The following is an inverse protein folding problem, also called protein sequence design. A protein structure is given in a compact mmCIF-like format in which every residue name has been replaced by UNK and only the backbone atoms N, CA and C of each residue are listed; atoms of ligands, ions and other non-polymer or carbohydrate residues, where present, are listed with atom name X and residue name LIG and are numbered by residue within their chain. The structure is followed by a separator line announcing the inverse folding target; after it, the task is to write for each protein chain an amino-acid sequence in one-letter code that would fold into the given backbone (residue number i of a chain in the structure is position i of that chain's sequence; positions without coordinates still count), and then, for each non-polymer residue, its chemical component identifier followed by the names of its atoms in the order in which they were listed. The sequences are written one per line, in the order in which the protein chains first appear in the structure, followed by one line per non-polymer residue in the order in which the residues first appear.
data_IF_133127106460
#
_entry.id   IF_133127106460
#
_cell.length_a   1.000
_cell.length_b   1.000
_cell.length_c   1.000
_cell.angle_alpha   90.00
_cell.angle_beta   90.00
_cell.angle_gamma   90.00
#
_symmetry.space_group_name_H-M   'P 1'
#
loop_
_entity.id
_entity.type
_entity.pdbx_description
1 polymer ?
#
# COMPACT_ATOMS: atom_id res chain seq x y z
N UNK A 1 -18.20 18.18 4.98
CA UNK A 1 -17.68 18.72 4.87
C UNK A 1 -16.18 18.95 3.18
N UNK A 2 -16.05 19.41 2.69
CA UNK A 2 -15.18 19.98 1.27
C UNK A 2 -13.92 20.30 1.76
N UNK A 3 -12.78 19.25 1.27
CA UNK A 3 -11.44 19.75 1.41
C UNK A 3 -10.81 20.31 0.30
N UNK A 4 -9.77 21.01 0.24
CA UNK A 4 -9.03 20.76 -0.97
C UNK A 4 -7.68 20.98 -0.20
N UNK A 5 -6.80 20.70 -1.11
CA UNK A 5 -5.53 20.29 -1.06
C UNK A 5 -4.87 21.04 -1.71
N UNK A 6 -3.82 21.86 -1.31
CA UNK A 6 -2.84 22.73 -2.39
C UNK A 6 -1.41 22.50 -1.67
N UNK A 7 -0.90 21.61 -2.42
CA UNK A 7 0.66 21.36 -2.54
C UNK A 7 1.83 22.47 -2.92
N UNK A 8 2.68 22.97 -1.95
CA UNK A 8 3.42 23.99 -3.05
C UNK A 8 4.52 23.40 -2.67
N UNK A 9 5.17 23.31 -3.71
CA UNK A 9 6.54 23.37 -4.00
C UNK A 9 6.59 23.23 -5.81
N UNK A 10 8.35 23.90 -6.47
CA UNK A 10 8.28 23.89 -7.66
C UNK A 10 8.63 22.60 -8.38
N UNK A 11 9.43 21.57 -7.22
CA UNK A 11 9.97 20.11 -7.73
C UNK A 11 8.51 19.19 -8.17
N UNK A 12 7.36 20.09 -7.61
CA UNK A 12 6.12 18.97 -7.86
C UNK A 12 6.14 19.46 -9.48
N UNK A 13 5.81 20.37 -9.80
CA UNK A 13 5.69 20.90 -10.97
C UNK A 13 6.45 20.52 -12.02
N UNK A 14 7.74 20.55 -11.57
CA UNK A 14 9.37 20.27 -12.04
C UNK A 14 8.78 18.63 -12.53
N UNK A 15 7.60 17.56 -11.46
CA UNK A 15 8.21 16.24 -11.77
C UNK A 15 9.01 15.63 -11.05
N UNK A 16 9.59 16.08 -10.18
CA UNK A 16 11.17 15.61 -9.82
C UNK A 16 10.63 14.67 -8.71
N UNK A 17 9.29 14.73 -8.13
CA UNK A 17 8.96 14.47 -6.74
C UNK A 17 7.57 13.96 -7.14
N UNK A 18 7.06 12.43 -6.58
CA UNK A 18 5.31 12.52 -6.72
C UNK A 18 5.19 13.20 -5.25
N UNK A 19 3.67 13.93 -5.61
CA UNK A 19 2.77 14.72 -4.30
C UNK A 19 1.97 13.48 -3.33
N UNK A 20 2.63 12.90 -2.74
CA UNK A 20 2.09 11.27 -2.06
C UNK A 20 1.35 12.17 -0.68
N UNK A 21 1.88 13.39 -0.60
CA UNK A 21 0.88 14.02 0.58
C UNK A 21 -0.02 14.26 0.49
N UNK A 22 -0.54 14.60 -0.76
CA UNK A 22 -2.10 15.18 -1.08
C UNK A 22 -2.61 13.67 -1.02
N UNK A 23 -2.15 12.80 -1.34
CA UNK A 23 -2.58 10.70 -0.85
C UNK A 23 -3.00 10.24 0.30
N UNK A 24 -1.68 10.94 0.85
CA UNK A 24 -1.97 10.47 2.49
C UNK A 24 -3.00 11.55 2.83
N UNK A 25 -3.27 13.37 2.81
CA UNK A 25 -4.04 13.24 3.72
C UNK A 25 -5.48 13.01 2.91
N UNK A 26 -6.06 13.00 1.64
CA UNK A 26 -6.66 12.87 1.29
C UNK A 26 -7.42 11.06 1.72
N UNK A 27 -7.07 10.24 1.80
CA UNK A 27 -6.43 8.73 2.09
C UNK A 27 -7.56 8.70 3.56
N UNK A 28 -6.88 9.89 4.29
CA UNK A 28 -6.96 9.70 6.12
C UNK A 28 -8.23 10.65 5.98
N UNK A 29 -8.61 11.79 5.96
CA UNK A 29 -9.40 12.81 6.01
C UNK A 29 -11.11 11.70 5.30
N UNK A 30 -10.74 11.38 4.16
CA UNK A 30 -11.78 10.67 4.18
C UNK A 30 -12.54 9.55 5.14
N UNK A 31 -11.64 9.11 5.85
CA UNK A 31 -11.56 7.96 7.34
C UNK A 31 -12.35 8.45 7.86
N UNK A 32 -12.71 10.52 8.42
CA UNK A 32 -13.17 10.87 9.30
C UNK A 32 -14.72 11.77 8.86
N UNK A 33 -15.02 11.47 7.04
CA UNK A 33 -16.10 11.89 6.73
C UNK A 33 -16.06 13.34 5.83
N UNK A 34 -14.37 13.77 5.51
CA UNK A 34 -13.92 14.50 5.18
C UNK A 34 -13.85 14.28 3.29
N UNK A 35 -14.56 14.99 2.68
CA UNK A 35 -14.41 15.04 1.54
C UNK A 35 -13.57 15.81 0.63
N UNK A 36 -12.59 15.29 0.10
CA UNK A 36 -11.45 15.82 -0.62
C UNK A 36 -12.05 16.18 -2.40
N UNK A 37 -12.04 17.05 -2.84
CA UNK A 37 -12.37 17.31 -4.27
C UNK A 37 -11.99 18.10 -5.70
N UNK A 38 -10.67 18.31 -4.60
CA UNK A 38 -9.52 19.19 -5.79
C UNK A 38 -8.42 18.88 -5.04
N UNK A 39 -7.31 18.72 -5.81
CA UNK A 39 -5.86 18.67 -5.17
C UNK A 39 -5.42 19.75 -6.23
N UNK A 40 -4.24 20.62 -5.76
CA UNK A 40 -3.93 21.95 -6.66
C UNK A 40 -2.43 21.65 -5.97
N UNK A 41 -1.44 22.16 -7.41
CA UNK A 41 -0.08 22.40 -7.42
C UNK A 41 0.31 23.90 -7.97
N UNK A 42 1.24 24.57 -6.79
CA UNK A 42 1.56 25.80 -7.03
C UNK A 42 3.04 25.39 -6.83
N UNK A 43 4.04 26.34 -7.44
CA UNK A 43 5.21 26.91 -7.42
C UNK A 43 5.20 28.21 -6.16
N UNK A 44 6.21 28.26 -5.79
CA UNK A 44 6.97 28.70 -4.84
C UNK A 44 6.94 30.51 -5.20
N UNK A 45 5.65 31.02 -5.70
CA UNK A 45 5.65 32.50 -6.35
C UNK A 45 4.44 33.23 -5.71
N UNK A 46 4.51 34.16 -4.65
CA UNK A 46 3.35 34.94 -4.22
C UNK A 46 2.20 35.10 -4.67
N UNK A 47 2.14 36.02 -5.87
CA UNK A 47 0.91 35.64 -6.84
C UNK A 47 0.12 34.80 -7.05
N UNK A 48 0.73 33.65 -7.97
CA UNK A 48 -0.10 32.40 -8.01
C UNK A 48 -0.13 31.69 -6.95
N UNK A 49 0.37 31.57 -5.74
CA UNK A 49 0.37 31.31 -4.53
C UNK A 49 -1.54 31.66 -4.23
N UNK A 50 -1.16 32.77 -3.96
CA UNK A 50 -2.36 33.97 -3.32
C UNK A 50 -4.00 33.49 -4.26
N UNK A 51 -3.62 33.07 -6.17
CA UNK A 51 -4.52 33.39 -6.76
C UNK A 51 -5.20 31.47 -6.05
N UNK A 52 -4.28 30.87 -6.13
CA UNK A 52 -5.00 29.45 -5.73
C UNK A 52 -5.50 29.15 -4.33
N UNK A 53 -5.38 29.93 -3.19
CA UNK A 53 -5.39 29.73 -2.21
C UNK A 53 -6.88 30.55 -2.11
N UNK A 54 -7.15 31.56 -2.66
CA UNK A 54 -8.38 32.77 -3.08
C UNK A 54 -9.37 31.14 -3.87
N UNK A 55 -8.95 30.51 -4.78
CA UNK A 55 -10.34 29.74 -5.49
C UNK A 55 -10.68 28.81 -4.81
N UNK A 56 -9.00 27.98 -3.76
CA UNK A 56 -9.70 26.81 -3.12
C UNK A 56 -10.35 27.18 -1.67
N UNK A 57 -10.42 28.78 -0.77
CA UNK A 57 -11.43 29.19 -0.56
C UNK A 57 -12.27 29.35 -0.78
N UNK A 58 -12.98 29.56 -2.23
CA UNK A 58 -14.15 29.88 -2.50
C UNK A 58 -15.19 28.75 -3.03
N UNK A 59 -14.61 27.81 -3.00
CA UNK A 59 -14.51 26.27 -3.26
C UNK A 59 -14.83 25.07 -2.25
N UNK A 60 -14.17 25.18 -1.34
CA UNK A 60 -13.75 24.39 -0.26
C UNK A 60 -14.29 24.52 1.08
N UNK A 61 -14.83 24.16 2.25
CA UNK A 61 -14.84 24.44 3.94
C UNK A 61 -13.38 24.68 4.12
N UNK A 62 -12.67 23.74 3.40
CA UNK A 62 -10.77 23.68 4.49
C UNK A 62 -10.10 23.55 3.46
N UNK A 63 -9.05 23.94 3.69
CA UNK A 63 -7.96 23.77 2.66
C UNK A 63 -6.79 23.56 3.44
N UNK A 64 -6.10 22.83 3.19
CA UNK A 64 -4.90 22.09 3.53
C UNK A 64 -4.00 22.44 2.51
N UNK A 65 -2.82 23.43 3.27
CA UNK A 65 -1.69 23.54 2.26
C UNK A 65 -0.17 22.26 2.99
N UNK A 66 0.31 21.86 2.14
CA UNK A 66 1.58 21.15 2.13
C UNK A 66 2.63 21.87 1.73
N UNK A 67 3.93 22.31 2.31
CA UNK A 67 5.19 23.03 1.61
C UNK A 67 4.98 24.47 2.25
N UNK A 68 6.14 25.18 1.79
CA UNK A 68 6.43 26.21 2.01
C UNK A 68 6.36 27.13 3.52
N UNK A 69 6.69 26.09 4.36
CA UNK A 69 7.08 26.56 5.73
C UNK A 69 7.89 26.54 6.75
N UNK A 70 9.46 26.29 5.47
CA UNK A 70 10.81 26.30 6.01
C UNK A 70 11.45 27.95 6.06
N UNK A 71 13.19 27.54 6.46
CA UNK A 71 13.15 29.56 6.87
C UNK A 71 13.81 29.67 5.62
N UNK A 72 13.45 29.78 4.54
CA UNK A 72 13.84 30.19 3.07
C UNK A 72 13.02 31.58 2.49
N UNK A 73 13.30 32.28 1.77
CA UNK A 73 13.22 32.95 1.10
C UNK A 73 11.78 32.52 -0.08
N UNK A 74 12.07 31.18 -0.22
CA UNK A 74 11.06 30.70 -1.13
C UNK A 74 9.85 29.99 -0.37
N UNK A 75 9.69 29.90 1.19
CA UNK A 75 9.01 29.49 2.56
C UNK A 75 7.82 30.65 2.52
N UNK A 76 7.22 30.71 1.27
CA UNK A 76 6.24 31.93 1.68
C UNK A 76 4.51 31.32 2.00
N UNK A 77 4.33 30.48 2.15
CA UNK A 77 3.56 29.91 2.30
C UNK A 77 2.46 30.60 3.12
N UNK A 78 2.92 30.41 4.34
CA UNK A 78 2.07 31.27 5.77
C UNK A 78 2.21 32.83 6.02
N UNK A 79 3.31 34.04 5.61
CA UNK A 79 2.66 34.77 5.33
C UNK A 79 1.59 35.14 4.02
N UNK A 80 2.05 34.41 2.90
CA UNK A 80 0.63 34.75 1.84
C UNK A 80 -0.70 34.51 2.85
N UNK A 81 -0.92 33.11 3.06
CA UNK A 81 -2.26 33.41 3.53
C UNK A 81 -2.44 33.92 5.22
N UNK A 82 -1.52 34.58 5.52
CA UNK A 82 -1.86 35.73 6.62
C UNK A 82 -2.61 36.35 6.44
N UNK A 83 -1.73 37.48 4.81
CA UNK A 83 -1.83 38.09 4.18
C UNK A 83 -3.48 38.45 3.90
N UNK A 84 -3.97 37.30 3.05
CA UNK A 84 -5.18 36.85 2.40
C UNK A 84 -6.12 36.88 3.63
N UNK A 85 -5.98 36.82 4.44
CA UNK A 85 -7.10 36.48 6.16
C UNK A 85 -6.67 37.93 6.46
N UNK A 86 -6.01 38.91 6.22
CA UNK A 86 -5.58 39.56 6.78
C UNK A 86 -5.36 39.57 8.34
N UNK A 87 -4.63 38.63 8.18
CA UNK A 87 -4.23 38.14 9.81
C UNK A 87 -2.78 38.93 9.91
N UNK A 88 -1.85 39.24 11.71
CA UNK A 88 -0.94 39.43 11.73
C UNK A 88 -0.01 38.13 12.42
N UNK A 89 1.10 38.20 11.62
CA UNK A 89 2.22 37.60 11.61
C UNK A 89 2.70 37.83 13.49
N UNK A 90 2.52 37.01 13.77
CA UNK A 90 3.36 37.26 15.91
C UNK A 90 4.14 35.98 15.97
N UNK A 91 5.21 36.44 16.64
CA UNK A 91 5.85 35.17 17.28
C UNK A 91 5.36 34.78 18.31
N UNK A 92 5.10 33.21 18.33
CA UNK A 92 4.85 32.01 18.99
C UNK A 92 5.97 31.74 19.86
N UNK A 93 6.11 32.17 21.28
CA UNK A 93 7.28 32.37 21.66
C UNK A 93 7.48 30.79 22.33
N UNK A 94 6.66 29.66 22.90
CA UNK A 94 7.04 28.58 22.65
C UNK A 94 7.29 27.89 21.64
N UNK A 95 7.11 27.81 20.58
CA UNK A 95 7.44 27.51 19.27
C UNK A 95 9.04 28.19 19.24
N UNK A 96 9.49 29.18 19.68
CA UNK A 96 10.60 30.08 19.07
C UNK A 96 11.19 29.12 20.24
N UNK A 97 11.51 28.90 21.68
CA UNK A 97 12.26 28.58 22.49
C UNK A 97 12.19 26.68 21.94
N UNK A 98 11.00 26.20 21.68
CA UNK A 98 11.42 24.63 20.80
C UNK A 98 12.37 24.62 19.66
N UNK A 99 12.41 25.38 18.96
CA UNK A 99 13.27 25.57 17.38
C UNK A 99 14.62 26.20 18.08
N UNK A 100 14.63 26.76 19.01
CA UNK A 100 15.95 26.88 19.97
C UNK A 100 16.87 25.63 20.48
N UNK A 101 16.08 24.99 21.24
CA UNK A 101 15.99 24.21 22.13
C UNK A 101 16.55 22.54 21.25
N UNK A 102 15.84 22.76 19.97
CA UNK A 102 16.10 21.75 18.69
C UNK A 102 17.87 21.94 18.33
N UNK A 103 18.15 22.99 18.11
CA UNK A 103 19.15 23.97 17.63
C UNK A 103 20.22 23.55 18.39
N UNK A 104 19.82 23.70 19.69
CA UNK A 104 21.09 23.85 20.77
C UNK A 104 21.51 22.14 21.14
N UNK A 105 19.80 20.80 20.89
CA UNK A 105 20.43 19.82 20.64
C UNK A 105 20.67 19.16 19.72
N UNK A 106 21.33 19.30 18.44
CA UNK A 106 21.73 19.12 17.71
C UNK A 106 23.42 19.34 17.12
N UNK A 107 23.63 20.22 18.46
CA UNK A 107 25.17 21.31 18.39
C UNK A 107 25.12 22.02 17.02
N UNK A 108 24.10 22.83 16.54
CA UNK A 108 24.38 23.83 15.89
C UNK A 108 23.67 25.18 16.08
N UNK A 109 24.13 26.32 15.55
CA UNK A 109 23.92 27.44 16.20
C UNK A 109 22.66 27.66 14.95
N UNK A 110 21.32 28.24 15.52
CA UNK A 110 20.11 28.64 15.51
C UNK A 110 20.32 29.66 13.84
N UNK A 111 20.03 29.77 13.21
CA UNK A 111 20.22 31.40 11.76
C UNK A 111 19.34 31.94 12.55
N UNK A 112 19.30 33.55 12.06
CA UNK A 112 18.18 34.20 12.18
C UNK A 112 16.92 34.03 11.59
N UNK A 113 17.06 33.82 10.14
CA UNK A 113 16.09 33.36 9.19
C UNK A 113 15.27 32.41 9.65
N UNK A 114 15.88 30.95 10.62
CA UNK A 114 14.76 30.33 11.08
C UNK A 114 14.10 30.48 12.27
N UNK A 115 14.09 32.24 12.64
CA UNK A 115 13.02 32.54 13.93
C UNK A 115 11.83 32.85 12.94
N UNK A 116 11.96 33.16 11.63
CA UNK A 116 10.97 33.25 11.05
C UNK A 116 9.57 31.97 11.46
N UNK A 117 10.09 30.75 11.06
CA UNK A 117 9.82 29.45 11.38
C UNK A 117 8.48 29.75 12.80
N UNK A 118 9.19 30.33 13.58
CA UNK A 118 8.12 30.92 14.97
C UNK A 118 7.17 31.91 15.16
N UNK A 119 7.22 32.88 13.83
CA UNK A 119 6.27 33.83 13.94
C UNK A 119 4.49 33.44 12.94
N UNK A 120 3.59 33.00 13.57
CA UNK A 120 2.67 32.24 13.42
C UNK A 120 1.48 33.44 13.11
N UNK A 121 0.25 33.18 12.29
CA UNK A 121 -1.09 33.65 12.82
C UNK A 121 -1.73 34.10 13.14
N UNK A 122 -1.52 35.26 13.92
CA UNK A 122 -2.66 35.44 15.56
C UNK A 122 -3.44 34.82 15.47
N UNK A 123 -3.91 33.86 17.04
CA UNK A 123 -4.65 33.21 17.10
C UNK A 123 -4.60 31.94 16.27
N UNK A 124 -4.33 31.38 15.92
CA UNK A 124 -4.12 30.28 14.92
C UNK A 124 -3.82 29.14 16.29
N UNK A 125 -4.64 27.80 15.55
CA UNK A 125 -3.96 26.54 16.67
C UNK A 125 -2.53 25.89 16.45
N UNK A 126 -1.58 26.09 17.40
CA UNK A 126 -0.29 25.57 16.81
C UNK A 126 -0.67 23.88 16.60
N UNK A 127 0.16 23.28 15.51
CA UNK A 127 0.27 21.99 15.51
C UNK A 127 2.14 21.96 15.24
N UNK A 128 2.33 21.04 16.82
CA UNK A 128 3.29 20.72 16.71
C UNK A 128 4.71 19.94 15.86
N UNK A 129 5.56 20.30 15.38
CA UNK A 129 6.47 19.13 14.61
C UNK A 129 7.46 18.47 15.48
N UNK A 130 7.43 17.16 16.09
CA UNK A 130 8.54 16.87 16.60
C UNK A 130 10.06 16.54 15.65
N UNK A 131 9.12 16.68 14.43
CA UNK A 131 10.11 15.56 13.64
C UNK A 131 10.85 17.07 12.42
N UNK A 132 10.17 17.83 13.05
CA UNK A 132 11.44 19.46 12.15
C UNK A 132 11.29 20.34 12.96
N UNK A 133 11.77 21.12 12.30
CA UNK A 133 11.68 22.72 13.08
C UNK A 133 10.29 23.68 12.66
N UNK A 134 9.51 23.72 11.50
CA UNK A 134 8.43 23.89 10.83
C UNK A 134 7.10 23.42 11.71
N UNK A 135 6.82 24.25 12.62
CA UNK A 135 5.41 23.84 13.26
C UNK A 135 4.50 24.37 11.76
N UNK A 136 3.41 23.45 12.30
CA UNK A 136 2.08 23.76 11.33
C UNK A 136 1.06 24.12 12.09
N UNK A 137 0.39 25.18 11.34
CA UNK A 137 -1.02 25.90 11.90
C UNK A 137 -2.28 25.79 11.62
N UNK A 138 -3.59 25.43 12.26
CA UNK A 138 -4.92 25.53 12.27
C UNK A 138 -5.75 26.93 12.84
N UNK A 139 -5.92 27.15 11.59
CA UNK A 139 -6.81 28.29 11.49
C UNK A 139 -8.32 27.98 11.24
N UNK A 140 -9.34 28.92 12.04
CA UNK A 140 -10.61 29.24 11.96
C UNK A 140 -11.16 30.18 11.27
N UNK A 141 -11.73 30.88 10.24
CA UNK A 141 -12.59 32.10 10.08
C UNK A 141 -12.79 32.17 9.05
N UNK A 142 -14.18 33.02 9.35
CA UNK A 142 -15.30 32.81 8.25
C UNK A 142 -16.18 31.88 7.87
N UNK A 143 -16.27 30.54 8.41
CA UNK A 143 -16.49 29.73 8.54
C UNK A 143 -15.60 28.85 7.82
N UNK A 144 -14.19 28.93 7.36
CA UNK A 144 -13.36 28.55 6.69
C UNK A 144 -12.40 27.57 7.61
N UNK A 145 -11.69 26.67 7.34
CA UNK A 145 -10.59 26.13 8.12
C UNK A 145 -9.42 25.74 7.28
N UNK A 146 -8.39 26.53 7.56
CA UNK A 146 -6.81 26.24 7.21
C UNK A 146 -6.28 25.72 7.63
N UNK A 147 -5.52 24.71 7.28
CA UNK A 147 -4.46 23.75 7.76
C UNK A 147 -2.94 24.00 7.06
N UNK A 148 -1.66 24.28 7.44
CA UNK A 148 -0.67 24.52 7.20
C UNK A 148 0.19 23.25 7.34
N UNK A 149 0.52 22.60 6.93
CA UNK A 149 1.85 21.81 6.99
C UNK A 149 3.49 21.66 6.43
N UNK A 150 4.39 21.21 6.94
CA UNK A 150 5.65 21.66 5.77
C UNK A 150 5.52 20.28 4.85
N UNK A 151 6.16 20.65 3.99
CA UNK A 151 6.88 19.37 2.40
C UNK A 151 7.15 18.16 2.49
N UNK A 152 7.92 18.12 3.73
CA UNK A 152 8.85 16.30 3.95
C UNK A 152 7.31 15.67 4.98
N UNK A 153 7.00 14.05 4.33
CA UNK A 153 6.27 13.29 4.56
C UNK A 153 6.58 12.84 5.86
N UNK A 154 7.76 12.90 6.42
CA UNK A 154 7.99 12.60 7.49
C UNK A 154 7.77 13.39 8.65
N UNK A 155 7.81 14.77 8.25
CA UNK A 155 7.22 15.69 9.34
C UNK A 155 5.74 15.68 9.76
N UNK A 156 5.23 15.67 8.01
CA UNK A 156 3.90 16.20 7.87
C UNK A 156 2.91 14.72 8.79
N UNK A 157 3.19 13.78 7.98
CA UNK A 157 2.23 12.36 8.31
C UNK A 157 1.67 12.38 10.04
N UNK A 158 3.05 12.65 10.80
CA UNK A 158 2.92 12.71 12.74
C UNK A 158 2.11 13.73 12.98
N UNK A 159 2.46 14.66 12.09
CA UNK A 159 1.39 16.33 12.32
C UNK A 159 -0.11 16.11 12.41
N UNK A 160 -0.13 15.24 11.08
CA UNK A 160 -1.65 15.08 10.85
C UNK A 160 -2.30 14.21 11.83
N UNK A 161 -1.95 12.92 11.97
CA UNK A 161 -2.05 11.64 12.57
C UNK A 161 -2.44 12.43 14.35
N UNK A 162 -1.74 12.90 14.73
CA UNK A 162 -1.85 13.22 16.19
C UNK A 162 -2.69 14.80 16.35
N UNK A 163 -2.96 15.14 15.65
CA UNK A 163 -3.74 16.74 16.08
C UNK A 163 -4.75 16.93 14.96
N UNK A 164 -4.81 16.78 13.68
CA UNK A 164 -5.49 17.08 12.80
C UNK A 164 -6.92 15.92 12.57
N UNK A 165 -6.28 14.85 12.61
CA UNK A 165 -7.03 13.40 12.42
C UNK A 165 -8.41 13.43 13.62
N UNK A 166 -7.96 13.78 14.72
CA UNK A 166 -8.40 13.79 16.14
C UNK A 166 -9.52 15.22 16.29
N UNK A 167 -8.91 15.93 15.74
CA UNK A 167 -9.50 17.08 15.46
C UNK A 167 -11.13 17.09 14.64
N UNK A 168 -10.61 16.43 13.30
CA UNK A 168 -11.84 16.50 12.30
C UNK A 168 -12.74 15.07 13.04
N UNK A 169 -11.84 14.12 13.50
CA UNK A 169 -12.92 13.00 13.74
C UNK A 169 -13.86 13.27 14.78
N UNK A 170 -13.57 14.29 15.62
CA UNK A 170 -14.21 15.01 16.60
C UNK A 170 -15.40 16.06 16.05
N UNK A 171 -14.88 17.15 14.75
CA UNK A 171 -15.62 17.97 14.36
C UNK A 171 -16.71 17.58 13.25
N UNK A 172 -17.03 16.04 12.81
CA UNK A 172 -17.55 15.28 12.08
C UNK A 172 -18.59 14.98 12.71
N UNK A 173 -17.70 14.17 14.05
CA UNK A 173 -18.78 12.78 14.55
C UNK A 173 -19.11 11.85 13.76
N UNK A 174 -18.49 11.50 12.81
CA UNK A 174 -18.20 10.49 12.07
C UNK A 174 -17.09 9.92 11.62
N UNK A 175 -17.02 8.93 11.74
CA UNK A 175 -15.79 7.80 10.85
C UNK A 175 -16.61 7.29 10.46
N UNK A 176 -15.47 6.76 8.99
CA UNK A 176 -15.76 6.02 7.58
C UNK A 176 -14.52 4.66 7.97
N UNK A 177 -15.08 3.79 8.24
CA UNK A 177 -14.33 2.33 8.40
C UNK A 177 -14.17 1.54 7.52
N UNK A 178 -12.99 1.43 6.61
CA UNK A 178 -13.37 0.19 5.27
C UNK A 178 -12.00 -1.28 5.79
N UNK A 179 -12.63 -2.01 5.06
CA UNK A 179 -12.47 -3.01 4.90
C UNK A 179 -11.78 -3.67 3.51
N UNK A 180 -10.50 -3.71 3.27
CA UNK A 180 -9.96 -4.45 2.24
C UNK A 180 -9.97 -5.96 2.36
N UNK A 181 -11.31 -6.38 1.26
CA UNK A 181 -11.14 -8.49 1.09
C UNK A 181 -10.24 -8.63 -0.23
N UNK A 182 -9.65 -9.21 0.19
CA UNK A 182 -8.83 -9.72 -0.75
C UNK A 182 -8.95 -11.42 -1.37
N UNK A 183 -9.58 -11.38 -2.96
CA UNK A 183 -9.98 -12.58 -3.57
C UNK A 183 -9.29 -13.14 -5.01
N UNK A 184 -8.76 -14.24 -4.86
CA UNK A 184 -7.46 -15.15 -5.58
C UNK A 184 -8.38 -16.20 -6.23
N UNK A 185 -8.07 -16.04 -7.94
CA UNK A 185 -8.77 -17.49 -8.37
C UNK A 185 -10.44 -17.61 -9.16
N UNK A 186 -10.71 -16.30 -8.45
CA UNK A 186 -11.92 -15.96 -9.86
C UNK A 186 -11.82 -14.82 -10.11
N UNK A 187 -11.79 -14.71 -11.53
CA UNK A 187 -11.99 -13.02 -12.23
C UNK A 187 -13.29 -11.90 -11.53
N UNK A 188 -13.01 -11.31 -12.28
CA UNK A 188 -13.80 -9.54 -11.48
C UNK A 188 -15.45 -10.11 -11.77
N UNK A 189 -16.15 -10.48 -13.20
CA UNK A 189 -17.66 -10.75 -13.76
C UNK A 189 -17.68 -12.23 -12.80
N UNK A 190 -17.01 -13.42 -12.49
CA UNK A 190 -17.83 -14.19 -11.46
C UNK A 190 -17.88 -14.20 -10.16
N UNK A 191 -16.47 -12.93 -9.37
CA UNK A 191 -16.70 -12.44 -7.85
C UNK A 191 -18.12 -11.68 -7.64
N UNK A 192 -18.36 -10.79 -9.10
CA UNK A 192 -19.80 -10.05 -8.70
C UNK A 192 -20.54 -10.39 -8.66
N UNK A 193 -20.64 -11.58 -9.28
CA UNK A 193 -22.29 -12.05 -9.76
C UNK A 193 -22.68 -13.32 -8.38
N UNK A 194 -21.38 -13.60 -7.57
CA UNK A 194 -21.48 -14.40 -6.50
C UNK A 194 -22.03 -13.39 -5.12
N UNK A 195 -21.74 -11.87 -5.38
CA UNK A 195 -22.06 -11.16 -4.65
C UNK A 195 -22.99 -10.18 -4.67
N UNK A 196 -23.78 -9.78 -5.80
CA UNK A 196 -24.37 -9.42 -6.47
C UNK A 196 -25.59 -8.84 -6.02
N UNK A 197 -26.46 -9.74 -5.17
CA UNK A 197 -28.05 -8.99 -4.12
C UNK A 197 -26.93 -8.48 -3.29
N UNK A 198 -26.37 -8.81 -2.33
CA UNK A 198 -25.27 -7.85 -1.46
C UNK A 198 -25.04 -6.43 -1.98
N UNK A 199 -24.52 -6.23 -3.34
CA UNK A 199 -24.31 -4.99 -3.76
C UNK A 199 -25.65 -4.64 -3.96
N UNK A 200 -26.74 -4.88 -5.14
CA UNK A 200 -28.07 -4.06 -5.16
C UNK A 200 -28.41 -4.03 -3.66
N UNK A 201 -28.30 -4.78 -2.73
CA UNK A 201 -29.54 -4.50 -1.25
C UNK A 201 -27.89 -3.16 -0.44
N UNK A 202 -27.13 -2.71 -0.66
CA UNK A 202 -26.40 -2.13 -0.25
C UNK A 202 -26.50 -0.63 0.00
N UNK A 203 -26.68 -0.02 1.25
CA UNK A 203 -26.41 1.25 1.84
C UNK A 203 -25.48 1.78 2.35
N UNK A 204 -25.20 1.16 4.16
CA UNK A 204 -24.62 1.33 5.01
C UNK A 204 -24.14 0.20 5.43
N UNK A 205 -23.57 -0.96 5.47
CA UNK A 205 -22.06 -0.64 4.34
C UNK A 205 -22.11 -0.53 3.03
N UNK A 206 -21.31 0.41 2.45
CA UNK A 206 -20.94 -0.02 0.83
C UNK A 206 -20.03 -1.43 0.86
N UNK A 207 -20.24 -1.95 -0.48
CA UNK A 207 -19.01 -2.65 -1.27
C UNK A 207 -19.18 -2.63 -2.44
N UNK A 208 -17.84 -2.19 -3.07
CA UNK A 208 -17.19 -1.67 -3.86
C UNK A 208 -16.06 -2.41 -4.42
N UNK A 209 -16.41 -3.48 -5.57
CA UNK A 209 -15.43 -4.56 -6.36
C UNK A 209 -14.49 -3.47 -7.04
N UNK A 210 -12.81 -3.91 -7.27
CA UNK A 210 -12.18 -3.25 -7.92
C UNK A 210 -11.18 -4.64 -8.50
N UNK A 211 -10.25 -4.26 -9.88
CA UNK A 211 -9.32 -5.05 -10.01
C UNK A 211 -7.60 -4.65 -9.77
N UNK A 212 -6.98 -5.34 -9.67
CA UNK A 212 -5.60 -5.15 -9.54
C UNK A 212 -5.20 -6.62 -10.53
N UNK A 213 -3.53 -5.74 -10.35
CA UNK A 213 -2.64 -7.13 -11.40
C UNK A 213 -3.07 -8.49 -11.00
N UNK A 214 -3.81 -8.56 -11.33
CA UNK A 214 -3.96 -10.28 -10.72
C UNK A 214 -4.88 -10.70 -9.95
N UNK A 215 -5.39 -9.91 -9.44
CA UNK A 215 -6.41 -10.32 -8.17
C UNK A 215 -7.77 -8.98 -7.92
N UNK A 216 -8.59 -9.50 -7.54
CA UNK A 216 -9.80 -8.94 -7.43
C UNK A 216 -10.36 -8.46 -5.96
N UNK A 217 -10.71 -7.05 -5.54
CA UNK A 217 -10.62 -6.38 -4.35
C UNK A 217 -12.10 -5.47 -4.35
N UNK A 218 -12.54 -6.35 -2.83
CA UNK A 218 -13.69 -5.61 -2.49
C UNK A 218 -13.44 -5.01 -1.47
N UNK A 219 -13.91 -3.26 -1.39
CA UNK A 219 -13.83 -2.93 -0.25
C UNK A 219 -15.10 -2.90 0.43
N UNK A 220 -15.41 -2.93 1.70
CA UNK A 220 -16.54 -3.01 2.27
C UNK A 220 -16.80 -1.76 3.31
N UNK A 221 -17.10 -0.61 3.18
CA UNK A 221 -17.17 0.80 3.74
C UNK A 221 -18.02 1.38 4.42
N UNK A 222 -18.05 0.69 5.82
CA UNK A 222 -19.20 1.72 6.80
C UNK A 222 -19.04 3.45 6.69
N UNK A 223 -20.07 3.92 7.37
CA UNK A 223 -19.78 5.28 8.24
C UNK A 223 -20.98 5.08 8.96
N UNK A 224 -20.07 5.89 10.40
CA UNK A 224 -21.08 5.61 11.98
C UNK A 224 -20.70 6.44 12.86
N UNK A 225 -20.89 6.41 13.83
CA UNK A 225 -20.33 8.08 14.89
C UNK A 225 -18.84 7.30 15.42
N UNK A 226 -19.04 5.99 15.83
CA UNK A 226 -17.49 5.44 16.06
C UNK A 226 -17.20 4.21 15.31
N UNK A 227 -15.61 3.87 15.77
CA UNK A 227 -14.99 2.89 15.12
C UNK A 227 -15.75 1.24 15.34
N UNK A 228 -16.25 1.45 16.33
CA UNK A 228 -16.78 0.17 17.00
C UNK A 228 -18.33 -0.13 16.46
N UNK A 229 -19.23 0.89 16.36
CA UNK A 229 -20.20 0.84 15.33
C UNK A 229 -20.30 0.18 13.94
N UNK A 230 -19.07 1.12 13.11
CA UNK A 230 -18.83 1.02 12.13
C UNK A 230 -18.35 -0.75 11.85
N UNK A 231 -17.48 -1.21 12.59
CA UNK A 231 -17.04 -2.19 12.86
C UNK A 231 -18.37 -3.42 13.25
N UNK A 232 -19.14 -3.44 13.86
CA UNK A 232 -20.42 -4.37 13.93
C UNK A 232 -21.10 -4.23 13.07
N UNK A 233 -21.20 -3.03 12.21
CA UNK A 233 -22.17 -3.00 10.73
C UNK A 233 -21.25 -3.62 9.18
N UNK A 234 -19.72 -3.75 9.38
CA UNK A 234 -18.95 -4.47 8.38
C UNK A 234 -18.78 -6.07 8.28
N UNK A 235 -18.46 -6.58 10.02
CA UNK A 235 -18.26 -8.01 10.28
C UNK A 235 -19.34 -8.74 9.70
N UNK A 236 -21.06 -8.63 9.65
CA UNK A 236 -21.60 -9.15 8.98
C UNK A 236 -22.10 -9.39 7.61
N UNK A 237 -21.90 -8.19 6.94
CA UNK A 237 -21.73 -7.86 4.95
C UNK A 237 -20.28 -9.09 5.12
N UNK A 238 -18.82 -9.27 5.48
CA UNK A 238 -17.31 -9.80 5.51
C UNK A 238 -18.06 -10.90 5.62
N UNK A 239 -18.55 -11.69 6.82
CA UNK A 239 -19.02 -13.11 6.82
C UNK A 239 -19.96 -13.78 5.56
N UNK A 240 -20.77 -12.69 5.23
CA UNK A 240 -21.99 -13.42 3.93
C UNK A 240 -20.74 -13.61 3.15
N UNK A 241 -19.81 -12.17 2.40
CA UNK A 241 -18.79 -12.34 1.88
C UNK A 241 -18.20 -13.69 1.43
N UNK A 242 -17.32 -14.20 2.94
CA UNK A 242 -17.05 -15.05 2.96
C UNK A 242 -17.62 -16.52 2.91
N UNK A 243 -18.88 -16.86 2.88
CA UNK A 243 -19.45 -17.99 2.83
C UNK A 243 -19.48 -18.03 1.38
N UNK A 244 -19.80 -17.03 0.77
CA UNK A 244 -19.88 -17.09 -0.69
C UNK A 244 -18.45 -17.48 -1.45
N UNK A 245 -17.59 -16.76 -1.25
CA UNK A 245 -16.33 -16.95 -1.90
C UNK A 245 -15.37 -17.53 -1.26
N UNK A 246 -15.91 -18.48 0.06
CA UNK A 246 -14.81 -19.71 0.50
C UNK A 246 -13.55 -19.13 0.36
N UNK A 247 -12.42 -20.21 0.05
CA UNK A 247 -10.95 -20.21 -0.09
C UNK A 247 -10.81 -19.27 -1.40
N UNK A 248 -11.57 -18.77 -2.03
CA UNK A 248 -10.62 -17.45 -2.97
C UNK A 248 -10.90 -16.11 -1.99
N UNK A 249 -11.57 -15.73 -1.07
CA UNK A 249 -11.07 -14.79 -0.20
C UNK A 249 -9.75 -15.20 0.69
N UNK A 250 -9.11 -14.50 0.90
CA UNK A 250 -7.37 -14.52 1.30
C UNK A 250 -7.34 -13.87 2.26
N UNK A 251 -7.90 -12.72 2.11
CA UNK A 251 -7.45 -11.21 3.12
C UNK A 251 -8.43 -10.55 3.59
N UNK A 252 -8.62 -9.75 4.36
CA UNK A 252 -9.63 -9.10 5.15
C UNK A 252 -9.12 -7.58 5.32
N UNK A 253 -7.75 -7.61 5.27
CA UNK A 253 -7.24 -6.30 5.85
C UNK A 253 -6.32 -5.28 4.55
N UNK A 254 -6.30 -5.77 3.81
CA UNK A 254 -5.73 -5.70 2.31
C UNK A 254 -4.48 -6.13 2.12
N UNK A 255 -3.91 -7.10 3.27
CA UNK A 255 -3.18 -8.02 3.38
C UNK A 255 -2.74 -9.10 1.55
N UNK A 256 -0.93 -8.69 1.36
CA UNK A 256 -0.58 -9.33 0.05
C UNK A 256 -0.81 -11.04 0.34
N UNK A 257 -1.13 -11.72 -0.93
CA UNK A 257 -1.00 -13.14 -0.50
C UNK A 257 0.42 -13.73 -0.35
N UNK A 258 1.69 -13.29 -0.56
CA UNK A 258 2.78 -13.41 -0.04
C UNK A 258 3.10 -13.09 1.55
N UNK A 259 2.12 -11.92 2.13
CA UNK A 259 1.84 -11.50 3.66
C UNK A 259 1.41 -13.22 4.15
N UNK A 260 0.31 -13.40 3.59
CA UNK A 260 -0.74 -14.09 4.42
C UNK A 260 0.06 -15.81 4.55
N UNK A 261 1.15 -16.23 3.43
CA UNK A 261 1.81 -17.85 3.15
C UNK A 261 2.71 -17.54 4.11
N UNK A 262 3.45 -16.32 4.61
CA UNK A 262 4.54 -16.04 5.15
C UNK A 262 3.84 -16.17 6.70
N UNK A 263 2.88 -15.54 6.97
CA UNK A 263 2.24 -15.72 8.20
C UNK A 263 1.91 -17.13 8.52
N UNK A 264 1.09 -17.44 7.68
CA UNK A 264 0.63 -18.89 8.09
C UNK A 264 2.44 -19.49 8.37
N UNK A 265 3.24 -19.80 7.63
CA UNK A 265 3.95 -20.57 7.78
C UNK A 265 4.87 -20.32 9.14
N UNK A 266 5.02 -19.14 9.47
CA UNK A 266 5.75 -18.35 10.96
C UNK A 266 4.69 -19.00 11.85
N UNK A 267 3.51 -18.90 11.80
CA UNK A 267 2.88 -18.97 13.03
C UNK A 267 2.61 -20.92 13.26
N UNK A 268 2.79 -21.32 11.98
CA UNK A 268 2.35 -23.21 12.41
C UNK A 268 3.81 -23.81 12.12
N UNK A 269 5.25 -23.40 12.53
CA UNK A 269 6.66 -23.03 12.71
C UNK A 269 6.66 -24.21 11.29
N UNK A 270 6.18 -23.65 9.92
CA UNK A 270 6.58 -24.56 8.77
C UNK A 270 7.63 -24.46 7.81
N UNK A 271 8.57 -24.95 7.85
CA UNK A 271 9.95 -24.55 7.06
C UNK A 271 9.56 -24.72 5.48
N UNK A 272 10.07 -23.48 5.33
CA UNK A 272 9.81 -23.30 3.25
C UNK A 272 11.03 -23.18 2.24
N UNK A 273 11.31 -24.49 1.94
CA UNK A 273 11.88 -23.55 0.54
C UNK A 273 11.68 -23.00 -0.81
N UNK A 274 12.23 -22.75 -1.51
CA UNK A 274 11.76 -22.65 -2.96
C UNK A 274 12.85 -23.01 -4.10
N UNK A 275 12.34 -23.26 -5.23
CA UNK A 275 13.01 -23.73 -6.58
C UNK A 275 12.18 -22.88 -8.00
N UNK A 276 12.74 -22.28 -8.52
CA UNK A 276 12.68 -21.30 -9.60
C UNK A 276 13.12 -21.50 -11.17
N UNK A 277 12.52 -21.32 -12.08
CA UNK A 277 13.16 -21.13 -13.20
C UNK A 277 12.59 -20.42 -13.61
N UNK A 278 11.36 -20.07 -14.42
CA UNK A 278 10.93 -18.80 -15.40
C UNK A 278 11.13 -17.09 -14.25
N UNK A 279 10.56 -17.85 -13.18
CA UNK A 279 10.35 -16.53 -12.38
C UNK A 279 11.97 -16.00 -11.78
N UNK A 280 12.57 -16.49 -11.75
CA UNK A 280 14.08 -15.97 -11.63
C UNK A 280 14.53 -15.07 -10.26
N UNK A 281 13.62 -15.87 -9.26
CA UNK A 281 14.12 -15.66 -7.80
C UNK A 281 12.92 -14.93 -7.55
N UNK A 282 11.91 -14.04 -8.48
CA UNK A 282 11.00 -13.62 -7.57
C UNK A 282 10.07 -13.90 -6.68
N UNK A 283 9.62 -15.49 -6.74
CA UNK A 283 9.08 -16.02 -5.54
C UNK A 283 9.54 -15.92 -4.01
N UNK A 284 11.11 -16.37 -4.29
CA UNK A 284 11.67 -16.31 -2.96
C UNK A 284 12.07 -14.59 -2.75
N UNK A 285 12.44 -13.61 -3.32
CA UNK A 285 12.12 -12.25 -2.99
C UNK A 285 10.52 -11.59 -2.72
N UNK A 286 9.68 -12.18 -2.74
CA UNK A 286 8.50 -11.89 -2.21
C UNK A 286 8.05 -12.57 -1.11
N UNK A 287 8.47 -13.73 -0.82
CA UNK A 287 8.70 -14.70 1.06
C UNK A 287 9.47 -13.24 1.38
N UNK A 288 10.28 -13.39 0.97
CA UNK A 288 11.94 -12.39 1.99
C UNK A 288 11.53 -11.31 2.19
N UNK A 289 10.62 -10.67 1.30
CA UNK A 289 9.98 -9.04 2.13
C UNK A 289 9.18 -9.27 2.81
N UNK A 290 8.64 -10.04 3.33
CA UNK A 290 7.82 -10.13 4.60
C UNK A 290 8.83 -10.09 6.13
N UNK A 291 9.13 -9.23 7.03
CA UNK A 291 9.35 -9.41 8.27
C UNK A 291 8.70 -10.65 9.10
N UNK A 292 10.26 -11.64 9.31
CA UNK A 292 10.20 -12.64 10.25
C UNK A 292 10.11 -13.52 9.70
N UNK A 293 10.07 -13.91 8.38
CA UNK A 293 10.28 -14.99 7.14
C UNK A 293 11.32 -16.20 7.05
N UNK A 294 12.68 -15.20 8.03
CA UNK A 294 13.90 -16.06 8.12
C UNK A 294 14.08 -16.83 9.22
N UNK A 295 12.74 -17.07 10.36
CA UNK A 295 12.13 -18.29 10.82
C UNK A 295 12.21 -19.54 9.70
N UNK A 296 11.61 -19.58 9.17
CA UNK A 296 10.95 -20.37 8.27
C UNK A 296 11.21 -20.75 6.82
N UNK A 297 11.44 -19.69 6.17
CA UNK A 297 12.39 -19.43 5.04
C UNK A 297 14.03 -20.42 5.16
N UNK A 298 13.92 -21.29 4.98
CA UNK A 298 15.26 -22.01 4.48
C UNK A 298 16.43 -21.64 3.16
N UNK A 299 15.77 -22.31 2.01
CA UNK A 299 16.39 -22.38 0.78
C UNK A 299 15.79 -21.67 -0.55
N UNK A 300 16.03 -21.08 -1.30
CA UNK A 300 15.97 -20.83 -2.77
C UNK A 300 16.68 -20.79 -3.57
N UNK A 301 16.01 -22.04 -4.36
CA UNK A 301 17.25 -22.48 -6.14
C UNK A 301 16.64 -21.73 -7.24
N UNK A 302 17.59 -21.26 -8.04
CA UNK A 302 17.14 -20.47 -9.65
C UNK A 302 18.08 -21.48 -10.60
N UNK A 303 16.96 -22.43 -10.89
CA UNK A 303 17.57 -23.50 -11.74
C UNK A 303 16.81 -23.47 -13.31
N UNK A 304 17.74 -22.28 -13.50
CA UNK A 304 17.14 -21.99 -15.10
C UNK A 304 17.59 -22.46 -16.05
N UNK A 305 18.56 -23.25 -16.29
CA UNK A 305 18.71 -23.96 -17.58
C UNK A 305 18.51 -25.58 -17.44
N UNK A 306 18.19 -26.30 -18.12
CA UNK A 306 17.82 -27.94 -18.22
C UNK A 306 19.03 -28.40 -17.42
N UNK A 307 20.23 -27.98 -17.66
CA UNK A 307 21.78 -28.61 -16.56
C UNK A 307 21.70 -28.28 -15.22
N UNK A 308 21.11 -26.66 -14.62
CA UNK A 308 20.90 -26.81 -13.92
C UNK A 308 19.62 -27.45 -12.69
N UNK A 309 18.74 -27.51 -13.24
CA UNK A 309 17.69 -28.53 -12.89
C UNK A 309 17.90 -30.25 -12.79
N UNK A 310 19.47 -30.62 -13.53
CA UNK A 310 19.87 -31.71 -13.40
C UNK A 310 21.01 -31.91 -12.22
N UNK A 311 21.76 -30.91 -11.97
CA UNK A 311 22.93 -31.20 -11.64
C UNK A 311 23.24 -30.39 -10.11
N UNK A 312 22.54 -29.07 -9.95
CA UNK A 312 22.04 -28.49 -9.05
C UNK A 312 20.93 -29.18 -7.92
N UNK A 313 19.83 -29.72 -8.55
CA UNK A 313 18.42 -30.03 -8.04
C UNK A 313 18.61 -31.58 -8.16
N UNK A 314 18.60 -32.45 -8.74
CA UNK A 314 18.64 -33.70 -8.97
C UNK A 314 17.71 -33.98 -9.85
N UNK A 315 17.29 -33.21 -10.82
CA UNK A 315 15.81 -33.50 -11.40
C UNK A 315 16.54 -34.85 -12.78
N UNK A 316 15.46 -36.10 -12.79
CA UNK A 316 16.26 -36.81 -13.97
C UNK A 316 16.13 -36.30 -15.01
N UNK A 317 16.94 -36.27 -15.95
CA UNK A 317 17.19 -36.38 -17.35
C UNK A 317 16.38 -37.18 -18.41
N UNK A 318 15.88 -38.46 -17.73
CA UNK A 318 14.55 -38.65 -18.39
C UNK A 318 12.93 -38.29 -18.91
N UNK A 319 13.20 -37.11 -17.20
CA UNK A 319 12.26 -36.33 -17.02
C UNK A 319 12.62 -35.78 -18.17
N UNK A 320 12.88 -34.74 -18.40
CA UNK A 320 13.25 -33.59 -19.12
C UNK A 320 13.18 -34.10 -20.43
N UNK A 321 14.04 -35.34 -20.42
CA UNK A 321 13.63 -35.67 -22.25
C UNK A 321 12.48 -35.93 -23.01
N UNK A 322 11.71 -36.35 -21.83
CA UNK A 322 10.41 -36.88 -21.86
C UNK A 322 9.40 -36.01 -22.27
N UNK A 323 9.35 -35.09 -20.73
CA UNK A 323 8.32 -34.68 -21.16
C UNK A 323 8.58 -33.11 -21.25
N UNK A 324 9.85 -32.17 -21.40
CA UNK A 324 10.31 -31.26 -21.32
C UNK A 324 10.26 -30.28 -20.28
N UNK A 325 10.67 -29.76 -20.12
CA UNK A 325 11.91 -28.70 -19.11
C UNK A 325 10.21 -28.16 -18.47
N UNK A 326 9.38 -27.24 -19.36
CA UNK A 326 8.20 -26.86 -18.95
C UNK A 326 7.13 -27.64 -19.38
N UNK A 327 6.61 -28.69 -18.09
CA UNK A 327 6.12 -29.95 -17.79
C UNK A 327 5.45 -29.83 -16.20
N UNK A 328 4.60 -30.76 -16.29
CA UNK A 328 3.70 -30.87 -15.40
C UNK A 328 4.87 -32.19 -14.23
N UNK A 329 5.09 -32.72 -15.00
CA UNK A 329 6.06 -33.59 -14.68
C UNK A 329 7.63 -33.34 -13.69
N UNK A 330 7.99 -32.35 -14.48
CA UNK A 330 8.79 -31.75 -14.14
C UNK A 330 8.76 -30.78 -13.17
N UNK A 331 7.99 -29.71 -12.46
CA UNK A 331 7.18 -29.07 -11.72
C UNK A 331 7.06 -30.27 -10.60
N UNK A 332 6.13 -31.42 -10.42
CA UNK A 332 6.25 -32.05 -9.62
C UNK A 332 7.82 -32.49 -9.08
N UNK A 333 8.47 -33.18 -10.08
CA UNK A 333 9.77 -33.85 -9.86
C UNK A 333 10.92 -32.75 -9.20
N UNK A 334 10.81 -31.77 -9.33
CA UNK A 334 11.65 -30.27 -9.30
C UNK A 334 11.22 -30.09 -7.03
N UNK A 335 9.74 -29.62 -6.89
CA UNK A 335 9.69 -29.92 -6.02
C UNK A 335 9.97 -31.07 -4.86
N UNK A 336 9.45 -32.28 -5.80
CA UNK A 336 10.46 -33.15 -4.28
C UNK A 336 12.03 -33.71 -4.57
N UNK A 337 12.48 -33.24 -5.08
CA UNK A 337 14.01 -33.13 -5.22
C UNK A 337 14.50 -32.00 -4.19
N UNK A 338 13.59 -30.41 -4.01
CA UNK A 338 13.98 -29.62 -3.88
C UNK A 338 13.89 -30.05 -1.61
N UNK A 339 12.64 -30.24 -1.58
CA UNK A 339 12.54 -31.08 -0.15
C UNK A 339 13.05 -32.18 0.46
N UNK A 340 13.71 -32.78 -0.47
CA UNK A 340 14.63 -34.48 -0.51
C UNK A 340 15.90 -33.78 -0.14
N UNK A 341 16.64 -32.88 -1.15
CA UNK A 341 17.83 -31.92 -0.63
C UNK A 341 17.84 -31.03 0.84
N UNK A 342 16.53 -30.37 0.67
CA UNK A 342 16.89 -29.50 2.06
C UNK A 342 16.41 -29.94 3.33
N UNK A 343 15.08 -30.87 3.69
CA UNK A 343 14.69 -31.23 4.62
C UNK A 343 13.45 -30.51 5.08
N UNK A 344 13.13 -29.34 4.14
CA UNK A 344 11.63 -28.49 4.56
C UNK A 344 10.64 -29.43 4.62
N UNK A 345 9.64 -28.63 5.17
CA UNK A 345 8.56 -29.26 5.25
C UNK A 345 7.63 -28.92 3.94
N UNK A 346 7.48 -27.65 3.84
CA UNK A 346 6.76 -27.19 1.92
C UNK A 346 7.87 -26.78 1.27
N UNK A 347 7.40 -26.73 0.05
CA UNK A 347 8.32 -26.46 -0.93
C UNK A 347 7.25 -26.00 -2.24
N UNK A 348 7.99 -25.09 -2.88
CA UNK A 348 7.01 -24.57 -4.47
C UNK A 348 8.04 -24.24 -5.32
N UNK A 349 7.72 -25.08 -6.64
CA UNK A 349 8.76 -25.43 -7.83
C UNK A 349 7.76 -24.57 -8.75
N UNK A 350 8.18 -23.86 -9.73
CA UNK A 350 8.01 -23.03 -10.79
C UNK A 350 8.81 -23.26 -12.04
N UNK A 351 8.10 -23.34 -13.02
CA UNK A 351 9.05 -24.08 -14.67
C UNK A 351 8.01 -23.32 -16.00
N UNK A 352 8.29 -22.20 -16.38
CA UNK A 352 7.45 -22.09 -17.48
C UNK A 352 8.13 -21.20 -18.50
N UNK A 353 6.97 -20.58 -19.49
CA UNK A 353 7.80 -19.58 -20.87
C UNK A 353 7.46 -18.32 -20.28
N UNK A 354 8.01 -17.50 -19.90
CA UNK A 354 7.52 -16.07 -19.54
C UNK A 354 7.70 -15.24 -20.71
N UNK A 355 8.19 -15.39 -21.90
CA UNK A 355 8.48 -15.05 -23.08
C UNK A 355 9.40 -14.24 -23.48
N UNK A 356 9.23 -13.14 -24.35
CA UNK A 356 8.59 -12.69 -25.36
C UNK A 356 9.34 -14.13 -26.43
N UNK A 357 9.52 -14.51 -26.28
CA UNK A 357 9.89 -15.94 -27.05
C UNK A 357 9.83 -17.28 -26.26
N UNK A 358 10.48 -18.50 -26.98
CA UNK A 358 10.17 -19.73 -26.19
C UNK A 358 9.18 -20.34 -26.04
N UNK A 359 8.14 -20.06 -26.30
CA UNK A 359 6.84 -20.89 -27.09
C UNK A 359 6.90 -21.57 -27.84
N UNK A 360 5.89 -22.50 -28.22
CA UNK A 360 5.71 -23.11 -29.11
C UNK A 360 4.16 -23.56 -29.49
N UNK A 361 3.49 -23.83 -30.77
CA UNK A 361 2.09 -23.90 -31.03
C UNK A 361 1.53 -24.92 -29.66
N UNK A 362 2.34 -25.67 -29.09
CA UNK A 362 1.44 -26.57 -28.10
C UNK A 362 2.17 -26.16 -26.58
N UNK A 363 2.68 -25.35 -26.68
CA UNK A 363 3.50 -24.46 -25.13
C UNK A 363 3.45 -23.22 -25.63
N UNK A 364 2.72 -22.53 -25.26
CA UNK A 364 2.90 -20.90 -25.95
C UNK A 364 3.37 -20.04 -24.64
N UNK A 365 3.67 -18.81 -25.14
CA UNK A 365 4.40 -17.86 -23.90
C UNK A 365 3.00 -17.79 -23.05
N UNK A 366 3.41 -17.85 -22.15
CA UNK A 366 2.31 -17.97 -20.74
C UNK A 366 2.00 -19.43 -20.45
N UNK A 367 2.69 -20.40 -20.75
CA UNK A 367 2.93 -21.91 -20.53
C UNK A 367 3.55 -22.19 -19.23
N UNK A 368 2.75 -22.12 -18.05
CA UNK A 368 3.73 -21.87 -16.57
C UNK A 368 3.38 -23.25 -16.01
N UNK A 369 3.75 -24.20 -15.52
CA UNK A 369 3.64 -25.05 -14.29
C UNK A 369 4.26 -24.87 -13.22
N UNK A 370 3.51 -25.44 -11.87
CA UNK A 370 3.13 -25.21 -10.75
C UNK A 370 3.29 -25.91 -9.59
N UNK A 371 3.76 -26.17 -8.83
CA UNK A 371 3.91 -27.14 -8.10
C UNK A 371 4.03 -26.51 -6.28
N UNK A 372 2.97 -27.51 -5.29
CA UNK A 372 3.64 -26.88 -4.09
C UNK A 372 3.35 -28.24 -3.28
N UNK A 373 4.36 -28.46 -2.56
CA UNK A 373 4.73 -29.73 -1.60
C UNK A 373 4.27 -29.70 0.26
N UNK A 374 3.59 -30.17 0.88
CA UNK A 374 3.59 -30.51 2.21
C UNK A 374 3.86 -30.99 2.89
N UNK A 375 4.62 -31.75 3.83
CA UNK A 375 4.39 -32.95 4.73
C UNK A 375 4.46 -34.09 3.66
N UNK A 376 4.66 -34.28 2.32
CA UNK A 376 4.33 -34.97 1.49
C UNK A 376 3.17 -35.18 0.45
N UNK A 377 2.13 -34.09 0.85
CA UNK A 377 0.82 -34.16 -0.15
C UNK A 377 1.69 -32.82 -0.97
N UNK A 378 1.55 -33.37 -2.29
CA UNK A 378 1.68 -32.46 -3.63
C UNK A 378 0.51 -32.28 -4.58
N UNK A 379 0.24 -30.92 -4.56
CA UNK A 379 -0.56 -30.10 -5.57
C UNK A 379 0.45 -29.90 -6.72
N UNK A 380 -0.29 -29.58 -7.84
CA UNK A 380 0.26 -28.80 -9.14
C UNK A 380 -0.51 -28.66 -10.23
N UNK A 381 -0.86 -27.47 -10.24
CA UNK A 381 -1.45 -26.58 -11.60
C UNK A 381 -0.35 -25.89 -12.72
N UNK A 382 -1.60 -26.25 -13.88
CA UNK A 382 -1.07 -25.62 -15.46
C UNK A 382 -1.48 -24.32 -15.38
N UNK A 383 -1.56 -23.62 -15.92
CA UNK A 383 -1.30 -22.14 -16.27
C UNK A 383 -1.07 -21.50 -17.76
N UNK A 384 -2.21 -20.89 -18.49
CA UNK A 384 -1.69 -20.30 -19.52
C UNK A 384 -2.00 -18.88 -19.10
N UNK A 385 -0.90 -18.26 -18.90
CA UNK A 385 -1.33 -16.74 -18.42
C UNK A 385 -0.95 -15.66 -19.52
N UNK A 386 -1.69 -14.49 -20.04
CA UNK A 386 -1.41 -13.48 -21.08
C UNK A 386 -0.89 -12.53 -20.35
N UNK A 387 0.26 -11.94 -21.22
CA UNK A 387 0.36 -10.69 -20.75
C UNK A 387 1.99 -10.59 -21.16
N UNK A 388 2.85 -9.66 -20.37
CA UNK A 388 4.40 -9.43 -20.84
C UNK A 388 4.92 -10.25 -20.34
N UNK A 389 6.20 -10.23 -20.06
CA UNK A 389 6.95 -11.12 -19.05
C UNK A 389 6.94 -11.25 -17.50
N UNK A 390 6.52 -9.59 -17.16
CA UNK A 390 6.73 -9.73 -16.19
C UNK A 390 5.43 -10.14 -15.47
N UNK A 391 4.63 -9.87 -16.13
CA UNK A 391 3.25 -9.93 -15.31
C UNK A 391 3.11 -11.56 -15.75
N UNK A 392 3.28 -12.33 -16.83
CA UNK A 392 3.63 -14.08 -16.74
C UNK A 392 4.36 -14.09 -15.12
N UNK A 393 5.62 -13.63 -14.93
CA UNK A 393 6.15 -14.37 -13.77
C UNK A 393 5.86 -13.75 -12.48
N UNK A 394 5.35 -12.92 -12.22
CA UNK A 394 4.18 -12.00 -11.52
C UNK A 394 2.61 -13.75 -11.11
N UNK A 395 2.01 -13.48 -12.18
CA UNK A 395 1.28 -14.23 -11.93
C UNK A 395 1.19 -15.43 -11.28
N UNK A 396 2.70 -16.23 -12.00
CA UNK A 396 2.98 -17.19 -11.58
C UNK A 396 3.85 -17.77 -10.43
N UNK A 397 4.21 -16.62 -9.60
CA UNK A 397 4.25 -16.09 -8.29
C UNK A 397 3.07 -16.58 -7.54
N UNK A 398 1.99 -15.39 -7.56
CA UNK A 398 0.62 -15.77 -7.38
C UNK A 398 0.04 -16.59 -7.09
N UNK A 399 -0.21 -17.63 -8.35
CA UNK A 399 -0.47 -18.70 -8.40
C UNK A 399 -0.02 -19.87 -7.55
N UNK A 400 1.41 -19.93 -7.45
CA UNK A 400 2.45 -20.25 -6.52
C UNK A 400 1.85 -20.25 -5.07
N UNK A 401 2.15 -19.42 -4.64
CA UNK A 401 1.72 -18.74 -3.33
C UNK A 401 0.31 -19.24 -2.60
N UNK A 402 -0.68 -19.48 -3.83
CA UNK A 402 -1.97 -19.45 -3.15
C UNK A 402 -1.90 -20.90 -3.35
N UNK A 403 -1.83 -21.94 -4.12
CA UNK A 403 -1.59 -23.17 -4.17
C UNK A 403 -0.99 -23.52 -2.99
N UNK A 404 0.27 -23.23 -2.33
CA UNK A 404 0.37 -23.73 -1.22
C UNK A 404 -0.50 -23.14 0.12
N UNK A 405 -0.79 -21.45 0.19
CA UNK A 405 -1.74 -21.42 1.03
C UNK A 405 -2.70 -22.19 1.44
N UNK A 406 -3.56 -22.87 0.06
CA UNK A 406 -4.90 -23.69 0.15
C UNK A 406 -4.10 -25.11 0.96
N UNK A 407 -2.83 -26.15 0.59
CA UNK A 407 -2.47 -26.58 1.65
C UNK A 407 -2.34 -26.17 2.74
N UNK A 408 -2.14 -24.73 3.07
CA UNK A 408 -1.64 -24.55 4.76
C UNK A 408 -3.15 -24.69 5.39
N UNK A 409 -3.88 -24.47 4.52
CA UNK A 409 -5.08 -24.33 5.07
C UNK A 409 -6.27 -25.55 5.10
N UNK A 410 -5.40 -26.96 5.08
CA UNK A 410 -6.52 -28.01 4.73
C UNK A 410 -5.60 -28.98 6.16
N UNK A 411 -4.88 -28.37 6.77
CA UNK A 411 -3.94 -28.78 7.85
C UNK A 411 -4.79 -28.49 8.95
#
# INVERSE_FOLDING_TARGET
MVAEILAVGTELLMGQIVNTNAQYITKRLNDVGVSVYYHSVVGDNPSRMKECILLALSRADIVITTGGLGPTKDDITKETIAEILGMKLVRHEETYKNIRCFFERVHRNMMENNTKQADMPEGCTIIPNNNGTAPGCLIEKDGKIIIMFPGPPKEMIPMFEETVYPYFEKKTGQVINSKMLKVFGIGESEMEMKILDLIEAQSNPTIAPYVNMGEVVIRVTARSKNHDEAMGMIAPVIEKIKERLGSNLYAFNGETLDEVVAQLLIEQNITISTVESCTGGMLAAKLVNNPGISKVFENGFITYSNESKINVLGVNPDTIDTYGAVSKQTAIEMVRCLVDKTGTRAGIAITGIAGPGGGTPEKPVGSVYVAAILDGEIESIELNLNGDRERVRHMACLNALNLLRKLLLRM
#
